data_IF_320329873689
#
_entry.id   IF_320329873689
#
_cell.length_a   1.000
_cell.length_b   1.000
_cell.length_c   1.000
_cell.angle_alpha   90.00
_cell.angle_beta   90.00
_cell.angle_gamma   90.00
#
_symmetry.space_group_name_H-M   'P 1'
#
loop_
_entity.id
_entity.type
_entity.pdbx_description
1 polymer ?
#
# COMPACT_ATOMS: atom_id res chain seq x y z
N UNK A 1 -64.55 67.18 -37.18
CA UNK A 1 -62.94 66.19 -37.48
C UNK A 1 -62.12 65.92 -36.33
N UNK A 2 -62.26 64.15 -35.60
CA UNK A 2 -61.20 64.53 -35.14
C UNK A 2 -60.87 63.24 -34.53
N UNK A 3 -60.34 62.24 -35.65
CA UNK A 3 -59.22 60.91 -34.97
C UNK A 3 -60.18 60.02 -33.71
N UNK A 4 -60.65 59.30 -34.85
CA UNK A 4 -60.55 57.85 -33.84
C UNK A 4 -59.50 57.52 -33.94
N UNK A 5 -58.74 57.24 -32.83
CA UNK A 5 -57.15 56.49 -32.58
C UNK A 5 -57.56 55.20 -31.83
N UNK A 6 -56.97 53.59 -31.96
CA UNK A 6 -57.54 52.78 -31.68
C UNK A 6 -56.58 52.43 -30.06
N UNK A 7 -57.52 52.48 -29.30
CA UNK A 7 -57.25 51.44 -27.75
C UNK A 7 -56.79 50.23 -28.02
N UNK A 8 -55.27 50.17 -27.30
CA UNK A 8 -55.02 48.73 -27.28
C UNK A 8 -54.88 48.56 -26.41
N UNK A 9 -55.87 47.28 -26.53
CA UNK A 9 -56.28 46.19 -25.34
C UNK A 9 -54.89 45.48 -25.13
N UNK A 10 -54.52 45.77 -23.77
CA UNK A 10 -53.97 44.90 -23.18
C UNK A 10 -54.45 43.40 -23.23
N UNK A 11 -53.89 42.53 -23.59
CA UNK A 11 -53.91 41.06 -23.08
C UNK A 11 -54.78 40.19 -21.89
N UNK A 12 -56.06 40.54 -21.53
CA UNK A 12 -56.81 40.54 -20.62
C UNK A 12 -55.87 39.14 -20.00
N UNK A 13 -56.03 39.38 -18.68
CA UNK A 13 -55.89 38.45 -17.66
C UNK A 13 -56.29 36.57 -18.03
N UNK A 14 -57.43 36.70 -18.10
CA UNK A 14 -57.95 35.36 -18.55
C UNK A 14 -57.70 34.83 -19.91
N UNK A 15 -56.93 35.39 -20.78
CA UNK A 15 -56.36 34.80 -22.46
C UNK A 15 -55.15 34.13 -21.81
N UNK A 16 -54.58 35.44 -21.04
CA UNK A 16 -53.13 34.78 -20.34
C UNK A 16 -53.36 33.52 -19.73
N UNK A 17 -54.25 33.64 -18.70
CA UNK A 17 -54.26 32.46 -17.96
C UNK A 17 -54.30 31.17 -18.83
N UNK A 18 -55.20 31.03 -19.77
CA UNK A 18 -55.87 29.72 -20.70
C UNK A 18 -54.63 29.61 -21.48
N UNK A 19 -53.93 30.81 -21.98
CA UNK A 19 -52.59 30.59 -22.55
C UNK A 19 -51.58 29.40 -21.53
N UNK A 20 -51.29 30.07 -20.59
CA UNK A 20 -50.77 28.90 -19.81
C UNK A 20 -50.83 27.87 -19.11
N UNK A 21 -52.24 27.71 -19.26
CA UNK A 21 -52.83 26.65 -19.22
C UNK A 21 -52.48 25.29 -20.18
N UNK A 22 -52.54 25.56 -21.22
CA UNK A 22 -52.47 24.47 -22.04
C UNK A 22 -51.12 24.96 -23.02
N UNK A 23 -50.49 25.90 -22.69
CA UNK A 23 -49.29 25.63 -23.15
C UNK A 23 -48.30 24.90 -22.83
N UNK A 24 -47.61 23.78 -23.91
CA UNK A 24 -46.37 22.24 -23.27
C UNK A 24 -45.30 22.87 -22.35
N UNK A 25 -45.17 24.06 -23.21
CA UNK A 25 -43.70 25.03 -22.81
C UNK A 25 -43.90 25.53 -21.50
N UNK A 26 -44.57 26.24 -20.95
CA UNK A 26 -44.59 26.53 -19.76
C UNK A 26 -45.26 25.26 -18.90
N UNK A 27 -45.41 24.22 -19.22
CA UNK A 27 -45.39 22.97 -18.07
C UNK A 27 -43.76 22.34 -18.20
N UNK A 28 -43.31 22.44 -19.20
CA UNK A 28 -41.82 22.01 -19.39
C UNK A 28 -41.12 22.98 -18.41
N UNK A 29 -40.94 24.45 -18.74
CA UNK A 29 -40.49 25.26 -18.34
C UNK A 29 -40.55 25.07 -16.35
N UNK A 30 -41.80 25.00 -16.39
CA UNK A 30 -41.95 24.93 -14.26
C UNK A 30 -41.84 23.84 -14.04
N UNK A 31 -41.32 22.28 -14.81
CA UNK A 31 -40.95 21.19 -14.70
C UNK A 31 -39.20 21.79 -14.12
N UNK A 32 -39.02 22.06 -15.05
CA UNK A 32 -37.16 22.88 -14.96
C UNK A 32 -37.09 23.72 -13.90
N UNK A 33 -37.71 24.53 -13.60
CA UNK A 33 -37.72 25.34 -12.27
C UNK A 33 -37.76 24.66 -11.47
N UNK A 34 -38.57 23.89 -11.13
CA UNK A 34 -38.71 22.76 -10.07
C UNK A 34 -37.78 21.94 -9.89
N UNK A 35 -37.07 21.80 -10.59
CA UNK A 35 -35.73 20.78 -10.70
C UNK A 35 -34.35 22.00 -10.01
N UNK A 36 -34.62 23.13 -10.78
CA UNK A 36 -33.49 24.03 -10.32
C UNK A 36 -33.76 24.23 -8.49
N UNK A 37 -34.73 24.23 -7.81
CA UNK A 37 -35.31 24.54 -7.09
C UNK A 37 -34.33 23.80 -6.14
N UNK A 38 -35.19 22.09 -6.56
CA UNK A 38 -34.60 21.06 -5.83
C UNK A 38 -32.76 20.78 -5.72
N UNK A 39 -31.86 21.00 -6.98
CA UNK A 39 -31.35 20.59 -6.96
C UNK A 39 -30.03 21.79 -5.60
N UNK A 40 -30.42 22.90 -5.29
CA UNK A 40 -30.06 24.00 -4.35
C UNK A 40 -29.98 22.59 -3.29
N UNK A 41 -31.06 22.58 -2.17
CA UNK A 41 -31.29 21.62 -0.90
C UNK A 41 -30.16 20.41 -1.45
N UNK A 42 -30.39 19.70 -2.19
CA UNK A 42 -29.44 18.41 -2.57
C UNK A 42 -27.92 18.85 -2.55
N UNK A 43 -27.90 19.69 -3.59
CA UNK A 43 -25.94 20.10 -3.46
C UNK A 43 -25.77 20.95 -2.19
N UNK A 44 -26.78 21.18 -1.47
CA UNK A 44 -26.18 21.32 0.17
C UNK A 44 -25.65 20.43 0.91
N UNK A 45 -26.79 19.23 0.72
CA UNK A 45 -26.37 17.86 1.64
C UNK A 45 -25.29 17.35 1.14
N UNK A 46 -25.14 17.22 -0.09
CA UNK A 46 -23.61 16.65 -0.63
C UNK A 46 -22.62 17.16 -0.55
N UNK A 47 -22.66 18.60 -0.09
CA UNK A 47 -21.54 18.95 0.32
C UNK A 47 -21.30 19.09 2.01
N UNK A 48 -22.60 19.08 2.92
CA UNK A 48 -22.29 18.42 4.21
C UNK A 48 -21.69 17.01 4.03
N UNK A 49 -22.29 15.80 3.33
CA UNK A 49 -21.55 15.02 3.40
C UNK A 49 -20.23 14.72 3.12
N UNK A 50 -19.72 15.18 2.24
CA UNK A 50 -18.17 15.46 1.59
C UNK A 50 -17.27 16.32 2.79
N UNK A 51 -17.59 16.80 3.28
CA UNK A 51 -17.33 17.59 4.61
C UNK A 51 -16.68 16.27 5.23
N UNK A 52 -17.87 15.81 6.02
CA UNK A 52 -18.38 14.76 7.19
C UNK A 52 -16.79 13.76 6.54
N UNK A 53 -17.32 13.03 5.36
CA UNK A 53 -16.37 12.19 4.83
C UNK A 53 -14.85 12.70 4.75
N UNK A 54 -14.31 13.98 4.50
CA UNK A 54 -13.28 14.70 4.75
C UNK A 54 -13.02 14.90 5.79
N UNK A 55 -13.52 15.48 6.90
CA UNK A 55 -13.29 15.41 8.50
C UNK A 55 -12.92 14.20 9.03
N UNK A 56 -13.65 12.74 8.48
CA UNK A 56 -12.90 11.48 8.83
C UNK A 56 -12.22 11.11 8.05
N UNK A 57 -11.70 11.30 7.02
CA UNK A 57 -10.13 10.68 6.67
C UNK A 57 -9.28 11.87 6.92
N UNK A 58 -9.07 13.08 7.48
CA UNK A 58 -8.46 13.97 7.68
C UNK A 58 -7.95 13.02 9.50
N UNK A 59 -8.89 12.57 10.21
CA UNK A 59 -9.00 12.21 11.39
C UNK A 59 -8.15 10.80 10.91
N UNK A 60 -8.57 10.42 10.13
CA UNK A 60 -7.94 8.56 10.23
C UNK A 60 -6.27 8.75 9.84
N UNK A 61 -6.30 9.74 8.80
CA UNK A 61 -4.53 10.35 8.51
C UNK A 61 -3.77 11.17 9.67
N UNK A 62 -4.23 11.83 10.44
CA UNK A 62 -4.36 12.40 11.50
C UNK A 62 -2.98 10.87 12.58
N UNK A 63 -4.22 10.28 12.82
CA UNK A 63 -3.68 9.20 13.89
C UNK A 63 -2.81 8.57 13.53
N UNK A 64 -3.25 7.74 11.91
CA UNK A 64 -2.03 6.61 10.94
C UNK A 64 -0.58 7.54 10.89
N UNK A 65 -0.53 9.17 11.26
CA UNK A 65 0.76 9.71 10.79
C UNK A 65 1.02 9.58 12.20
N UNK A 66 0.82 8.90 13.02
CA UNK A 66 1.33 9.21 14.56
C UNK A 66 1.64 7.43 15.09
N UNK A 67 0.89 7.15 14.46
CA UNK A 67 0.89 5.39 15.33
C UNK A 67 1.64 4.81 14.28
N UNK A 68 1.32 4.69 12.36
CA UNK A 68 2.04 4.14 11.62
C UNK A 68 1.06 3.93 10.80
N UNK A 69 1.02 4.29 9.13
CA UNK A 69 0.13 4.08 8.27
C UNK A 69 -0.21 2.61 7.98
N UNK A 70 -0.78 2.63 6.89
CA UNK A 70 -0.73 0.63 5.76
C UNK A 70 0.61 0.14 5.92
N UNK A 71 0.69 -0.75 6.30
CA UNK A 71 2.12 -1.62 6.45
C UNK A 71 2.04 -2.76 4.73
N UNK A 72 2.55 -2.39 4.20
CA UNK A 72 3.04 -4.05 3.46
C UNK A 72 4.32 -4.37 3.27
N UNK A 73 4.77 -5.35 3.95
CA UNK A 73 5.14 -5.88 4.07
C UNK A 73 6.22 -6.84 3.11
N UNK A 74 7.20 -6.58 2.61
CA UNK A 74 7.84 -7.40 1.16
C UNK A 74 8.70 -7.95 2.16
N UNK A 75 8.37 -10.00 1.69
CA UNK A 75 9.75 -10.48 2.16
C UNK A 75 10.98 -9.85 1.99
N UNK A 76 12.26 -10.72 2.88
CA UNK A 76 13.51 -10.27 2.61
C UNK A 76 14.26 -10.64 1.13
N UNK A 77 14.98 -9.86 0.61
CA UNK A 77 15.68 -9.93 -0.51
C UNK A 77 16.82 -9.97 -0.07
N UNK A 78 17.64 -10.84 -0.97
CA UNK A 78 19.32 -10.59 -1.15
C UNK A 78 19.33 -10.52 -2.20
N UNK A 79 20.66 -9.38 -1.89
CA UNK A 79 21.26 -8.77 -2.66
C UNK A 79 22.41 -8.62 -2.95
N UNK A 80 23.62 -8.94 -3.82
CA UNK A 80 25.27 -9.01 -4.27
C UNK A 80 25.38 -8.26 -5.50
N UNK A 81 26.16 -7.27 -4.76
CA UNK A 81 26.97 -6.47 -5.86
C UNK A 81 28.10 -7.46 -6.35
N UNK A 82 27.97 -7.00 -8.13
CA UNK A 82 29.11 -7.64 -9.24
C UNK A 82 29.40 -6.77 -10.13
N UNK A 83 30.94 -6.95 -10.58
CA UNK A 83 31.51 -5.78 -11.52
C UNK A 83 31.31 -6.67 -13.00
N UNK A 84 30.71 -5.90 -13.56
CA UNK A 84 30.15 -6.51 -15.27
C UNK A 84 30.96 -5.10 -16.10
N UNK A 85 31.88 -6.21 -17.09
CA UNK A 85 32.91 -5.47 -18.20
C UNK A 85 32.13 -5.25 -19.42
N UNK A 86 31.66 -4.36 -19.83
CA UNK A 86 31.73 -4.47 -21.01
C UNK A 86 32.22 -3.50 -22.05
N UNK A 87 32.44 -3.59 -23.35
CA UNK A 87 33.16 -2.59 -23.84
C UNK A 87 32.05 -1.55 -24.96
N UNK A 88 32.32 -0.42 -24.83
CA UNK A 88 31.86 0.75 -24.82
C UNK A 88 32.38 0.79 -26.54
N UNK A 89 31.87 1.66 -27.45
CA UNK A 89 31.58 2.25 -28.84
C UNK A 89 33.03 2.83 -29.47
N UNK A 90 33.51 3.20 -28.60
CA UNK A 90 34.99 3.33 -28.82
C UNK A 90 36.23 1.86 -28.74
N UNK A 91 35.78 0.97 -28.40
CA UNK A 91 36.22 -0.15 -27.84
C UNK A 91 36.60 -0.74 -26.48
N UNK A 92 36.80 0.80 -25.83
CA UNK A 92 37.08 0.66 -24.29
C UNK A 92 36.94 -0.49 -23.76
N UNK A 93 37.63 -1.23 -22.48
CA UNK A 93 37.06 -2.25 -21.88
C UNK A 93 36.53 -1.00 -20.44
N UNK A 94 35.18 -1.06 -20.40
CA UNK A 94 34.29 -0.03 -19.24
C UNK A 94 34.02 -1.32 -18.17
N UNK A 95 33.58 -0.65 -16.65
CA UNK A 95 33.08 -1.87 -16.14
C UNK A 95 31.97 -0.88 -15.64
N UNK A 96 30.73 -1.73 -14.81
CA UNK A 96 29.78 -1.10 -13.88
C UNK A 96 29.91 -2.45 -12.94
N UNK A 97 29.17 -1.34 -11.73
CA UNK A 97 28.47 -2.20 -10.84
C UNK A 97 26.89 -2.47 -11.07
N UNK A 98 27.28 -4.12 -11.01
CA UNK A 98 25.28 -4.30 -11.10
C UNK A 98 24.95 -4.58 -9.65
N UNK A 99 23.91 -5.19 -9.32
CA UNK A 99 23.25 -5.77 -8.13
C UNK A 99 22.25 -6.83 -8.30
N UNK A 100 22.76 -7.94 -7.94
CA UNK A 100 21.99 -9.28 -8.32
C UNK A 100 20.86 -9.47 -7.41
N UNK A 101 20.08 -9.57 -7.54
CA UNK A 101 18.72 -10.41 -6.73
C UNK A 101 18.40 -11.37 -6.57
N UNK A 102 18.56 -11.99 -5.16
CA UNK A 102 17.66 -13.16 -4.79
C UNK A 102 16.89 -13.45 -4.14
N UNK A 103 15.77 -14.18 -4.51
CA UNK A 103 14.37 -14.40 -3.40
C UNK A 103 15.03 -15.89 -3.00
N UNK A 104 13.81 -16.10 -1.88
CA UNK A 104 13.67 -16.73 -0.64
C UNK A 104 13.38 -18.28 -1.64
N UNK A 105 13.46 -19.90 -1.30
CA UNK A 105 12.62 -20.87 -2.08
C UNK A 105 11.56 -20.64 -1.08
N UNK A 106 11.07 -20.67 0.15
CA UNK A 106 10.04 -20.87 1.54
C UNK A 106 10.39 -19.38 2.37
N UNK A 107 8.89 -18.94 2.56
CA UNK A 107 8.84 -17.68 3.12
C UNK A 107 7.61 -18.08 3.88
N UNK A 108 8.09 -17.83 4.97
CA UNK A 108 6.68 -17.95 6.16
C UNK A 108 6.57 -17.01 7.03
N UNK A 109 5.22 -16.04 6.62
CA UNK A 109 4.82 -15.04 7.64
C UNK A 109 3.75 -15.82 8.82
N UNK A 110 4.26 -15.51 10.18
CA UNK A 110 3.72 -16.25 10.82
C UNK A 110 3.56 -15.35 11.79
N UNK A 111 2.22 -14.85 12.10
CA UNK A 111 1.50 -13.34 13.40
C UNK A 111 0.75 -13.60 13.40
N UNK A 112 0.60 -12.36 14.47
CA UNK A 112 -0.98 -11.94 15.91
C UNK A 112 -0.59 -10.82 15.38
N UNK A 113 -2.03 -10.19 15.29
CA UNK A 113 -2.43 -8.86 14.76
C UNK A 113 -3.74 -8.73 16.17
N UNK A 114 -3.48 -7.15 16.56
CA UNK A 114 -4.19 -6.74 17.48
C UNK A 114 -4.29 -5.47 16.98
N UNK A 115 -5.84 -5.46 16.96
CA UNK A 115 -6.22 -4.12 16.89
C UNK A 115 -6.63 -3.22 18.44
N UNK A 116 -6.35 -1.67 17.46
CA UNK A 116 -7.35 -1.12 18.85
C UNK A 116 -7.83 -0.36 18.21
N UNK A 117 -8.79 0.14 18.95
CA UNK A 117 -9.40 1.51 18.36
C UNK A 117 -8.95 2.88 19.32
N UNK A 118 -8.65 3.96 18.76
CA UNK A 118 -8.04 5.33 18.79
C UNK A 118 -9.21 6.14 18.46
N UNK A 119 -9.43 7.49 19.16
CA UNK A 119 -10.61 8.13 19.43
C UNK A 119 -10.11 9.93 18.95
N UNK A 120 -10.31 10.95 18.08
CA UNK A 120 -10.14 11.81 18.18
C UNK A 120 -11.44 12.54 18.00
N UNK A 121 -11.67 13.36 18.83
CA UNK A 121 -13.26 14.11 18.94
C UNK A 121 -14.43 12.59 19.08
N UNK A 122 -14.63 12.82 17.68
CA UNK A 122 -16.23 11.90 17.90
C UNK A 122 -15.72 11.35 16.63
N UNK A 123 -14.74 11.13 16.06
CA UNK A 123 -14.61 9.72 15.11
C UNK A 123 -13.26 8.78 15.99
N UNK A 124 -13.47 7.72 15.34
CA UNK A 124 -13.19 6.11 15.94
C UNK A 124 -11.89 5.62 15.03
N UNK A 125 -10.87 5.36 15.24
CA UNK A 125 -9.96 5.03 14.05
C UNK A 125 -9.49 3.36 14.46
N UNK A 126 -9.34 2.61 13.60
CA UNK A 126 -9.06 1.47 14.11
C UNK A 126 -7.88 1.58 13.54
N UNK A 127 -6.18 0.98 14.44
CA UNK A 127 -5.40 1.15 14.61
C UNK A 127 -4.74 -0.09 14.90
N UNK A 128 -3.88 -0.82 14.74
CA UNK A 128 -3.16 -2.27 15.21
C UNK A 128 -1.89 -2.42 15.56
N UNK A 129 -1.59 -3.14 16.44
CA UNK A 129 -0.01 -3.54 16.60
C UNK A 129 0.04 -5.09 15.81
N UNK A 130 0.91 -5.54 15.34
CA UNK A 130 1.72 -6.82 14.88
C UNK A 130 2.63 -7.27 15.20
N UNK A 131 2.97 -8.23 15.69
CA UNK A 131 3.95 -9.23 16.09
C UNK A 131 4.16 -10.50 14.92
N UNK A 132 5.10 -9.96 14.07
CA UNK A 132 5.64 -11.11 12.69
C UNK A 132 6.81 -11.82 13.28
N UNK A 133 6.59 -13.38 13.02
CA UNK A 133 7.80 -14.06 12.71
C UNK A 133 7.70 -14.43 11.38
N UNK A 134 9.13 -13.58 10.91
CA UNK A 134 9.49 -13.85 9.49
C UNK A 134 10.46 -15.25 8.99
N UNK A 135 10.71 -16.42 8.90
CA UNK A 135 11.01 -17.50 7.72
C UNK A 135 11.58 -17.88 6.67
N UNK A 136 12.18 -18.39 6.33
CA UNK A 136 12.31 -19.49 5.39
C UNK A 136 14.05 -19.33 5.05
N UNK A 137 14.05 -20.03 3.84
CA UNK A 137 15.57 -20.18 2.97
C UNK A 137 15.65 -19.48 2.05
N UNK A 138 17.08 -19.10 1.38
CA UNK A 138 17.75 -18.47 0.83
C UNK A 138 18.26 -19.67 -0.06
N UNK A 139 18.27 -20.24 -1.49
CA UNK A 139 19.00 -21.27 -1.81
C UNK A 139 20.29 -20.66 -2.02
N UNK A 140 21.59 -21.00 -2.30
CA UNK A 140 22.42 -20.71 -2.26
C UNK A 140 23.02 -19.82 -3.77
N UNK A 141 22.82 -18.50 -3.79
CA UNK A 141 23.20 -17.77 -4.91
C UNK A 141 23.95 -18.46 -5.79
N UNK A 142 24.17 -18.07 -6.90
CA UNK A 142 24.44 -18.93 -8.17
C UNK A 142 24.75 -17.69 -9.60
N UNK A 143 25.67 -17.44 -9.82
CA UNK A 143 25.55 -16.40 -10.86
C UNK A 143 26.09 -17.17 -12.17
N UNK A 144 25.91 -17.94 -12.25
CA UNK A 144 26.74 -18.87 -13.59
C UNK A 144 25.63 -18.56 -14.67
N UNK A 145 24.21 -18.07 -14.46
CA UNK A 145 23.40 -18.56 -15.56
C UNK A 145 23.59 -16.53 -15.84
N UNK A 146 24.56 -15.71 -15.40
CA UNK A 146 24.72 -14.15 -15.83
C UNK A 146 26.65 -14.46 -16.79
N UNK A 147 27.34 -15.95 -16.57
CA UNK A 147 28.47 -15.76 -16.84
C UNK A 147 29.35 -14.71 -15.97
N UNK A 148 29.07 -14.76 -14.87
CA UNK A 148 30.03 -13.59 -13.89
C UNK A 148 31.00 -14.79 -13.47
N UNK A 149 32.32 -14.16 -13.74
CA UNK A 149 33.47 -14.65 -12.95
C UNK A 149 33.49 -15.03 -11.17
N UNK A 150 33.52 -15.44 -10.81
CA UNK A 150 33.68 -15.91 -9.10
C UNK A 150 34.73 -14.62 -8.45
N UNK A 151 35.54 -14.04 -9.10
CA UNK A 151 36.52 -12.95 -8.79
C UNK A 151 35.81 -11.92 -8.79
N UNK A 152 34.63 -11.06 -9.36
CA UNK A 152 33.71 -10.14 -9.63
C UNK A 152 32.67 -9.92 -8.96
N UNK A 153 32.28 -11.07 -8.31
CA UNK A 153 31.29 -10.82 -7.04
C UNK A 153 31.52 -10.74 -5.80
N UNK A 154 31.18 -9.50 -5.51
CA UNK A 154 31.17 -8.99 -3.87
C UNK A 154 30.32 -9.83 -2.76
N UNK A 155 30.86 -10.90 -2.54
CA UNK A 155 30.35 -11.42 -1.53
C UNK A 155 30.53 -10.83 -0.42
N UNK A 156 30.92 -10.17 0.25
CA UNK A 156 31.32 -9.45 1.56
C UNK A 156 30.46 -8.20 1.46
N UNK A 157 30.07 -7.94 0.24
CA UNK A 157 29.00 -6.90 0.34
C UNK A 157 27.60 -7.44 0.09
N UNK A 158 27.34 -8.42 0.19
CA UNK A 158 26.33 -9.53 0.55
C UNK A 158 25.13 -8.83 1.17
N UNK A 159 24.10 -8.48 1.06
CA UNK A 159 23.14 -7.29 1.53
C UNK A 159 21.62 -8.40 1.55
N UNK A 160 21.16 -8.50 2.86
CA UNK A 160 19.51 -8.63 3.13
C UNK A 160 19.02 -7.23 3.16
N UNK A 161 17.59 -7.32 2.87
CA UNK A 161 16.63 -6.03 2.49
C UNK A 161 15.23 -6.74 2.95
N UNK A 162 14.81 -5.26 3.67
CA UNK A 162 12.53 -6.03 3.57
C UNK A 162 11.67 -4.93 3.57
N UNK A 163 11.26 -4.85 2.66
CA UNK A 163 10.30 -3.65 2.37
C UNK A 163 9.54 -3.30 3.51
N UNK A 164 9.47 -2.32 4.10
CA UNK A 164 8.78 -1.11 5.28
C UNK A 164 8.23 0.23 4.70
N UNK A 165 7.15 0.21 3.93
CA UNK A 165 7.01 1.34 3.68
C UNK A 165 6.32 2.61 4.52
N UNK A 166 6.59 2.13 5.82
CA UNK A 166 6.35 3.27 6.73
C UNK A 166 7.13 2.53 8.63
N UNK A 167 8.67 3.10 8.29
CA UNK A 167 9.61 2.33 9.31
C UNK A 167 9.08 3.42 10.71
N UNK A 168 8.15 4.08 11.13
CA UNK A 168 7.87 4.69 12.07
C UNK A 168 6.84 3.70 13.16
N UNK A 169 6.67 3.04 12.16
CA UNK A 169 5.63 2.36 12.94
C UNK A 169 6.24 0.80 13.44
N UNK A 170 7.79 0.49 12.94
CA UNK A 170 8.86 -0.23 13.98
C UNK A 170 8.84 -0.12 15.48
N UNK A 171 8.23 -1.01 16.36
CA UNK A 171 8.51 -0.60 17.73
C UNK A 171 9.60 -1.23 18.24
N UNK A 172 10.47 -2.16 17.86
CA UNK A 172 11.03 -2.73 18.19
C UNK A 172 12.47 -3.15 17.19
N UNK A 173 13.81 -3.26 17.92
CA UNK A 173 14.95 -3.50 16.85
C UNK A 173 14.97 -4.91 16.24
N UNK A 174 14.68 -4.66 14.66
CA UNK A 174 14.36 -5.95 14.11
C UNK A 174 16.03 -6.85 14.20
N UNK A 175 16.59 -7.88 14.53
CA UNK A 175 16.74 -8.70 14.81
C UNK A 175 16.99 -10.64 13.87
N UNK A 176 17.81 -10.07 13.03
CA UNK A 176 17.57 -11.85 12.40
C UNK A 176 18.83 -12.78 12.45
N UNK A 177 18.66 -14.04 12.69
CA UNK A 177 19.43 -15.03 12.86
C UNK A 177 19.48 -15.49 11.15
N UNK A 178 20.60 -15.64 10.99
CA UNK A 178 20.92 -16.19 9.57
C UNK A 178 21.48 -17.09 9.87
N UNK A 179 21.82 -18.77 9.42
CA UNK A 179 22.33 -19.60 9.80
C UNK A 179 23.15 -19.62 10.87
N UNK A 180 22.35 -19.56 12.37
CA UNK A 180 23.06 -19.30 13.73
C UNK A 180 24.00 -18.00 14.00
N UNK A 181 24.14 -16.96 12.77
CA UNK A 181 24.49 -15.78 13.31
C UNK A 181 23.64 -14.76 13.06
N UNK A 182 23.56 -13.79 14.33
CA UNK A 182 22.75 -13.04 14.77
C UNK A 182 22.89 -11.42 14.03
N UNK A 183 22.30 -10.93 13.32
CA UNK A 183 22.48 -9.69 12.30
C UNK A 183 21.49 -8.91 12.62
N UNK A 184 21.68 -7.39 13.16
CA UNK A 184 20.60 -6.65 13.43
C UNK A 184 20.85 -5.49 11.98
N UNK A 185 19.23 -5.24 11.41
CA UNK A 185 19.10 -4.37 10.36
C UNK A 185 18.97 -2.64 11.07
N UNK A 186 19.90 -2.08 10.38
CA UNK A 186 19.24 -1.11 10.24
C UNK A 186 18.51 0.07 9.12
N UNK A 187 18.13 0.97 9.70
CA UNK A 187 16.84 1.69 8.55
C UNK A 187 17.72 2.39 7.46
N UNK A 188 16.59 2.14 6.29
CA UNK A 188 17.12 1.92 4.78
C UNK A 188 17.83 0.86 4.33
N UNK A 189 17.43 1.39 2.68
CA UNK A 189 17.30 0.04 2.12
C UNK A 189 18.36 0.90 0.47
N UNK A 190 19.75 0.43 0.83
CA UNK A 190 20.70 1.33 -0.51
C UNK A 190 20.75 0.70 -1.80
N UNK A 191 20.51 1.18 -3.02
CA UNK A 191 20.52 1.23 -4.26
C UNK A 191 19.58 -0.17 -4.83
N UNK A 192 18.09 0.34 -3.82
CA UNK A 192 17.08 -1.20 -4.65
C UNK A 192 16.20 -0.59 -5.67
N UNK A 193 16.11 -0.92 -6.80
CA UNK A 193 15.18 -0.59 -7.49
C UNK A 193 13.51 -0.70 -7.06
N UNK A 194 13.27 -1.99 -6.78
CA UNK A 194 12.15 -2.60 -5.89
C UNK A 194 11.62 -2.20 -5.12
N UNK A 195 12.38 -2.00 -3.93
CA UNK A 195 12.26 -1.38 -2.60
C UNK A 195 12.56 -0.19 -2.27
N UNK A 196 11.31 0.74 -2.38
CA UNK A 196 11.26 2.27 -1.96
C UNK A 196 11.60 2.69 -0.63
N UNK A 197 11.36 1.87 0.25
CA UNK A 197 11.73 1.86 1.86
C UNK A 197 11.85 0.92 2.51
N UNK A 198 12.36 0.64 3.49
CA UNK A 198 12.76 -0.60 4.81
C UNK A 198 13.67 -0.20 5.27
N UNK A 199 14.52 -1.52 5.73
CA UNK A 199 15.76 -1.74 6.67
C UNK A 199 16.32 -2.92 5.85
N UNK A 200 17.25 -3.16 5.68
CA UNK A 200 18.46 -3.77 5.53
C UNK A 200 19.76 -3.78 6.63
N UNK A 201 20.38 -4.92 6.61
CA UNK A 201 21.68 -5.76 6.94
C UNK A 201 22.65 -6.51 5.96
N UNK A 202 24.15 -6.45 6.32
CA UNK A 202 25.17 -6.95 5.62
C UNK A 202 25.24 -8.74 6.19
N UNK A 203 24.99 -9.30 5.22
CA UNK A 203 25.13 -11.15 5.68
C UNK A 203 26.40 -11.68 4.86
N UNK A 204 26.97 -12.43 6.16
CA UNK A 204 27.79 -13.22 5.83
C UNK A 204 27.35 -14.60 4.54
N UNK A 205 27.89 -14.32 3.31
CA UNK A 205 27.91 -15.32 2.29
C UNK A 205 29.11 -16.09 2.27
N UNK A 206 28.99 -17.28 2.71
CA UNK A 206 30.38 -18.36 2.35
C UNK A 206 30.08 -18.92 1.33
N UNK A 207 30.93 -18.31 0.07
CA UNK A 207 30.92 -18.81 -1.49
C UNK A 207 31.98 -19.96 -1.37
N UNK A 208 33.02 -19.86 -0.37
CA UNK A 208 34.39 -21.20 -0.97
C UNK A 208 33.48 -22.26 0.12
N UNK A 209 32.32 -22.47 0.94
CA UNK A 209 32.32 -23.63 1.34
C UNK A 209 30.99 -24.48 0.66
N UNK A 210 31.60 -25.79 0.40
CA UNK A 210 30.62 -26.14 -0.35
C UNK A 210 29.34 -27.50 -0.02
N UNK A 211 29.60 -27.26 1.74
CA UNK A 211 28.19 -28.05 2.30
C UNK A 211 27.24 -26.64 2.72
N UNK A 212 27.51 -25.86 2.52
CA UNK A 212 26.39 -24.43 2.27
C UNK A 212 25.51 -25.01 1.26
N UNK A 213 24.54 -25.57 1.52
CA UNK A 213 23.69 -25.24 0.08
C UNK A 213 22.18 -24.65 0.11
N UNK A 214 22.20 -23.94 1.20
CA UNK A 214 20.95 -22.92 1.73
C UNK A 214 21.47 -22.48 2.90
N UNK A 215 20.50 -20.90 3.12
CA UNK A 215 21.22 -20.33 4.18
C UNK A 215 19.57 -19.70 4.62
N UNK A 216 19.16 -20.68 6.09
CA UNK A 216 18.28 -20.32 6.70
C UNK A 216 18.17 -19.22 7.10
N UNK A 217 16.89 -18.15 7.77
CA UNK A 217 16.49 -17.34 8.16
C UNK A 217 15.40 -17.43 9.22
N UNK A 218 15.21 -16.35 10.45
CA UNK A 218 14.49 -16.07 11.33
C UNK A 218 14.47 -15.23 11.74
N UNK A 219 13.51 -13.80 11.72
CA UNK A 219 13.62 -13.27 12.41
C UNK A 219 12.38 -12.16 12.97
N UNK A 220 11.89 -11.55 13.87
CA UNK A 220 10.64 -11.17 14.52
C UNK A 220 10.81 -9.84 14.12
N UNK A 221 9.50 -9.09 13.52
CA UNK A 221 8.97 -7.68 13.61
C UNK A 221 7.63 -7.54 14.31
N UNK A 222 8.42 -6.72 15.15
CA UNK A 222 7.01 -5.77 15.93
C UNK A 222 6.60 -4.12 15.18
N UNK A 223 5.48 -3.84 14.10
CA UNK A 223 5.61 -2.94 13.60
C UNK A 223 3.74 -2.36 14.17
N UNK A 224 3.51 -1.48 14.28
CA UNK A 224 2.28 -0.88 14.23
C UNK A 224 2.23 -0.28 12.64
N UNK A 225 0.61 -0.20 12.69
CA UNK A 225 0.10 0.22 11.32
C UNK A 225 -1.75 0.22 11.78
N UNK A 226 -1.81 1.05 10.43
CA UNK A 226 -3.70 1.01 10.25
C UNK A 226 -4.37 0.80 9.43
N UNK A 227 -5.59 0.55 9.17
CA UNK A 227 -5.81 0.03 7.63
C UNK A 227 -5.70 -1.00 7.26
N UNK A 228 -4.67 -1.39 6.74
CA UNK A 228 -3.66 -2.58 6.36
C UNK A 228 -2.43 -3.13 6.67
N UNK A 229 -2.87 -4.68 6.42
CA UNK A 229 -1.02 -5.14 7.07
C UNK A 229 -1.19 -6.02 5.49
N UNK A 230 -0.54 -5.84 4.41
CA UNK A 230 -0.41 -6.73 3.30
C UNK A 230 1.21 -7.35 3.60
N UNK A 231 1.01 -8.33 2.79
CA UNK A 231 2.45 -9.07 2.68
C UNK A 231 2.74 -9.10 0.91
N UNK A 232 4.00 -9.18 0.62
CA UNK A 232 4.63 -9.36 -0.75
C UNK A 232 4.84 -10.72 -0.77
N UNK A 233 4.34 -11.69 -1.73
CA UNK A 233 5.31 -13.12 -1.71
C UNK A 233 6.23 -13.16 -2.52
N UNK A 234 7.50 -13.06 -2.16
CA UNK A 234 9.02 -12.76 -2.85
C UNK A 234 9.45 -14.29 -2.89
N UNK A 235 8.97 -15.61 -1.95
CA UNK A 235 9.34 -17.13 -1.71
C UNK A 235 8.85 -17.71 -3.40
N UNK A 236 9.67 -18.53 -3.67
CA UNK A 236 8.58 -19.75 -4.51
C UNK A 236 7.44 -20.11 -3.99
N UNK A 237 7.35 -20.96 -2.72
CA UNK A 237 6.55 -20.75 -1.79
C UNK A 237 6.14 -19.96 -0.35
N UNK A 238 5.10 -18.61 -0.35
CA UNK A 238 4.80 -18.16 0.16
C UNK A 238 3.28 -18.64 1.36
N UNK A 239 3.65 -18.60 2.81
CA UNK A 239 2.53 -19.00 3.86
C UNK A 239 2.72 -17.91 4.15
N UNK A 240 1.45 -17.45 4.46
CA UNK A 240 0.79 -16.81 5.43
C UNK A 240 -0.14 -17.22 6.29
N UNK A 241 0.14 -16.79 7.64
CA UNK A 241 -0.63 -17.36 8.69
C UNK A 241 -0.43 -16.17 9.98
N UNK A 242 -1.88 -15.70 10.32
CA UNK A 242 -2.27 -14.54 10.76
C UNK A 242 -3.38 -14.93 11.38
N UNK A 243 -3.44 -14.55 13.19
CA UNK A 243 -4.33 -14.19 13.93
C UNK A 243 -4.33 -13.31 14.65
N UNK A 244 -5.90 -12.76 14.61
CA UNK A 244 -6.04 -11.42 14.93
C UNK A 244 -7.46 -11.88 16.28
N UNK A 245 -7.83 -10.87 16.73
CA UNK A 245 -8.97 -10.45 17.87
C UNK A 245 -9.82 -9.59 17.22
N UNK A 246 -9.89 -9.34 15.52
CA UNK A 246 -10.52 -8.64 15.11
C UNK A 246 -12.03 -9.30 14.42
N UNK A 247 -13.05 -9.41 14.72
CA UNK A 247 -14.11 -9.90 14.85
C UNK A 247 -14.88 -10.04 13.25
N UNK A 248 -14.48 -9.13 12.20
CA UNK A 248 -14.76 -8.56 11.33
C UNK A 248 -13.69 -8.68 10.51
N UNK A 249 -12.79 -9.21 10.07
CA UNK A 249 -11.78 -8.99 9.34
C UNK A 249 -12.23 -8.78 7.99
N UNK A 250 -11.34 -8.21 6.90
CA UNK A 250 -11.92 -8.06 5.29
C UNK A 250 -10.42 -8.44 4.37
N UNK A 251 -10.39 -9.11 3.24
CA UNK A 251 -9.26 -9.57 2.87
C UNK A 251 -9.42 -9.45 1.27
N UNK A 252 -8.42 -8.80 0.38
CA UNK A 252 -8.01 -8.32 -0.32
C UNK A 252 -6.96 -8.55 -1.12
N UNK A 253 -6.50 -8.14 -1.99
CA UNK A 253 -5.63 -8.46 -3.09
C UNK A 253 -5.65 -9.23 -4.19
N UNK A 254 -4.37 -9.84 -4.44
CA UNK A 254 -4.31 -10.42 -5.76
C UNK A 254 -4.86 -12.30 -5.26
N UNK A 255 -4.65 -12.60 -3.66
CA UNK A 255 -4.79 -13.92 -3.52
C UNK A 255 -5.61 -13.74 -2.43
N UNK A 256 -6.71 -14.30 -2.26
CA UNK A 256 -7.64 -14.52 -1.09
C UNK A 256 -6.91 -15.80 -0.01
N UNK A 257 -7.58 -15.99 1.23
CA UNK A 257 -6.54 -16.94 1.45
C UNK A 257 -7.64 -18.26 1.57
N UNK A 258 -6.38 -19.38 1.47
CA UNK A 258 -6.71 -20.46 1.15
C UNK A 258 -7.54 -21.49 2.68
N UNK A 259 -7.27 -20.60 3.45
CA UNK A 259 -8.90 -21.04 4.38
C UNK A 259 -8.71 -20.23 5.57
N UNK A 260 -9.71 -19.96 6.46
CA UNK A 260 -10.25 -18.90 7.17
C UNK A 260 -10.74 -19.91 8.02
N UNK A 261 -10.92 -18.82 9.71
CA UNK A 261 -12.23 -18.96 10.36
C UNK A 261 -12.28 -17.94 11.40
N UNK A 262 -13.06 -17.92 11.32
CA UNK A 262 -13.53 -16.28 11.85
C UNK A 262 -15.20 -16.18 13.04
N UNK A 263 -14.60 -15.86 14.19
CA UNK A 263 -15.28 -15.84 15.11
C UNK A 263 -15.21 -14.56 15.66
N UNK A 264 -16.08 -14.07 17.05
CA UNK A 264 -16.62 -12.58 17.49
C UNK A 264 -15.97 -12.39 18.06
N UNK A 265 -14.86 -13.42 18.57
CA UNK A 265 -13.26 -12.99 18.83
C UNK A 265 -12.22 -12.89 18.30
N UNK A 266 -12.19 -13.40 17.24
CA UNK A 266 -11.04 -13.39 16.38
C UNK A 266 -11.73 -14.06 15.40
#
# INVERSE_FOLDING_TARGET
MENVAPQSALPSFKKLNNWFKNSIMVKLASIGFLMLMLMIPTSMIKSLISEREMRSNNVVNEVSSKWGYAQTITGPMLTIPYTSYYRDSEDKLRHVVKHAQFLPNDLYFEGVVEPEIRYRGLYKVVVYNSTLKISGSFPKPSFKEWGVPPENIKWEEARISIGIPDMRGIQETIDMDWNGEQFVFNPGIENNADLKSGVSTNVNISSADPNVTQYDFNLNLDINGSQSLNFVPLGKETNVSISSSWGTPSFDGSFLPDSREISKDG
#
